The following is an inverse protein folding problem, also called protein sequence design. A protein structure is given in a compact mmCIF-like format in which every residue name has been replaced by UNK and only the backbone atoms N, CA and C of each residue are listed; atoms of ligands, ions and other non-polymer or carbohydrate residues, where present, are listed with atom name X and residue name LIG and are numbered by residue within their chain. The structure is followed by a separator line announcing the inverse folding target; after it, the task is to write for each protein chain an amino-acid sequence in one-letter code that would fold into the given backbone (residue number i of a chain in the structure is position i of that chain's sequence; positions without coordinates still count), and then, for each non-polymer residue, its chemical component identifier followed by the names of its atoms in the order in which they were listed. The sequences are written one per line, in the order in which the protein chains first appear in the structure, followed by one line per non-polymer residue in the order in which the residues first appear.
data_IF_415803962082
#
_entry.id   IF_415803962082
#
_cell.length_a   1.000
_cell.length_b   1.000
_cell.length_c   1.000
_cell.angle_alpha   90.00
_cell.angle_beta   90.00
_cell.angle_gamma   90.00
#
_symmetry.space_group_name_H-M   'P 1'
#
loop_
_entity.id
_entity.type
_entity.pdbx_description
1 polymer ?
#
# COMPACT_ATOMS: atom_id res chain seq x y z
N UNK A 1 -27.99 -5.40 -9.98
CA UNK A 1 -26.96 -4.66 -10.78
C UNK A 1 -27.11 -4.80 -12.06
N UNK A 2 -26.78 -3.62 -12.71
CA UNK A 2 -26.88 -3.46 -14.19
C UNK A 2 -25.67 -3.52 -14.65
N UNK A 3 -25.34 -4.32 -16.23
CA UNK A 3 -23.94 -4.19 -16.58
C UNK A 3 -23.41 -2.78 -16.67
N UNK A 4 -23.96 -1.75 -16.90
CA UNK A 4 -23.04 -0.61 -16.51
C UNK A 4 -22.68 -0.30 -15.21
N UNK A 5 -23.32 -0.93 -14.14
CA UNK A 5 -22.60 -0.16 -12.40
C UNK A 5 -21.57 -1.14 -12.08
N UNK A 6 -21.56 -2.36 -13.19
CA UNK A 6 -20.23 -3.17 -13.39
C UNK A 6 -18.97 -3.08 -13.95
N UNK A 7 -19.35 -2.38 -14.66
CA UNK A 7 -18.20 -1.09 -15.65
C UNK A 7 -17.69 -0.10 -14.74
N UNK A 8 -18.62 0.62 -14.00
CA UNK A 8 -18.28 1.80 -13.92
C UNK A 8 -17.55 1.65 -12.20
N UNK A 9 -17.79 0.45 -11.37
CA UNK A 9 -17.03 -0.57 -10.31
C UNK A 9 -15.77 -0.56 -10.77
N UNK A 10 -15.33 -1.34 -11.88
CA UNK A 10 -14.12 -1.55 -12.62
C UNK A 10 -13.20 -0.46 -12.69
N UNK A 11 -14.19 0.42 -14.05
CA UNK A 11 -13.76 2.17 -13.81
C UNK A 11 -13.12 2.66 -12.39
N UNK A 12 -13.98 3.13 -11.63
CA UNK A 12 -13.70 3.18 -10.46
C UNK A 12 -12.73 2.71 -9.90
N UNK A 13 -12.47 1.57 -9.54
CA UNK A 13 -11.07 0.81 -9.29
C UNK A 13 -9.95 1.00 -10.10
N UNK A 14 -9.91 1.10 -11.23
CA UNK A 14 -8.83 1.56 -12.03
C UNK A 14 -8.45 2.86 -11.87
N UNK A 15 -9.35 3.76 -11.80
CA UNK A 15 -8.90 5.27 -11.29
C UNK A 15 -8.08 5.54 -10.01
N UNK A 16 -8.96 4.08 -9.14
CA UNK A 16 -8.76 4.39 -7.13
C UNK A 16 -7.03 3.96 -7.59
N UNK A 17 -6.64 2.99 -8.61
CA UNK A 17 -5.43 2.23 -8.30
C UNK A 17 -4.09 2.99 -8.58
N UNK A 18 -4.67 3.76 -10.20
CA UNK A 18 -3.97 4.62 -10.91
C UNK A 18 -3.85 5.61 -10.01
N UNK A 19 -4.50 6.60 -9.20
CA UNK A 19 -4.61 7.79 -8.36
C UNK A 19 -3.04 7.43 -7.84
N UNK A 20 -3.86 6.03 -6.79
CA UNK A 20 -2.33 5.95 -5.76
C UNK A 20 -1.13 5.70 -6.05
N UNK A 21 -0.81 4.82 -7.03
CA UNK A 21 0.31 4.74 -7.88
C UNK A 21 1.17 6.16 -8.40
N UNK A 22 0.13 6.89 -8.99
CA UNK A 22 0.40 8.54 -9.04
C UNK A 22 0.91 9.03 -8.07
N UNK A 23 -0.02 9.15 -7.16
CA UNK A 23 0.71 10.10 -5.87
C UNK A 23 1.79 9.08 -5.24
N UNK A 24 2.03 8.24 -4.74
CA UNK A 24 3.20 7.33 -4.69
C UNK A 24 4.03 7.69 -5.32
N UNK A 25 4.25 7.60 -6.68
CA UNK A 25 5.39 7.96 -7.62
C UNK A 25 5.68 9.55 -7.95
N UNK A 26 4.83 10.21 -7.29
CA UNK A 26 5.20 11.79 -7.12
C UNK A 26 5.92 11.77 -5.51
N UNK A 27 5.29 11.12 -4.91
CA UNK A 27 5.89 11.27 -3.73
C UNK A 27 7.60 10.88 -3.53
N UNK A 28 7.54 9.45 -4.15
CA UNK A 28 8.84 9.27 -4.06
C UNK A 28 10.16 9.87 -4.84
N UNK A 29 9.85 10.30 -6.09
CA UNK A 29 10.22 11.33 -6.82
C UNK A 29 10.77 12.76 -6.20
N UNK A 30 9.85 13.19 -5.10
CA UNK A 30 10.35 14.08 -4.46
C UNK A 30 11.14 13.94 -3.29
N UNK A 31 10.97 12.95 -2.94
CA UNK A 31 11.77 12.07 -1.56
C UNK A 31 13.16 12.30 -1.91
N UNK A 32 13.18 11.50 -3.38
CA UNK A 32 14.74 11.45 -3.89
C UNK A 32 15.55 10.39 -3.36
N UNK A 33 17.13 10.59 -3.27
CA UNK A 33 17.76 9.79 -3.08
C UNK A 33 18.48 9.85 -1.48
N UNK A 34 17.65 11.43 -0.94
CA UNK A 34 17.60 10.94 0.60
C UNK A 34 17.50 9.79 1.03
N UNK A 35 16.25 9.50 1.03
CA UNK A 35 15.73 8.46 1.84
C UNK A 35 16.97 7.09 2.17
N UNK A 36 17.81 6.79 0.80
CA UNK A 36 18.55 5.87 1.35
C UNK A 36 19.60 6.45 2.33
N UNK A 37 20.17 7.28 2.36
CA UNK A 37 21.06 7.80 3.04
C UNK A 37 20.73 8.10 4.63
N UNK A 38 19.05 8.19 4.78
CA UNK A 38 18.46 8.39 6.42
C UNK A 38 18.51 6.90 6.77
N UNK A 39 17.78 6.05 5.80
CA UNK A 39 18.43 4.53 6.65
C UNK A 39 19.83 3.96 6.68
N UNK A 40 20.74 4.64 6.07
CA UNK A 40 22.24 3.87 6.15
C UNK A 40 22.42 4.77 7.65
N UNK A 41 22.26 6.06 7.91
CA UNK A 41 22.75 6.52 8.97
C UNK A 41 22.02 6.44 10.50
N UNK A 42 20.80 6.28 10.31
CA UNK A 42 19.73 6.65 11.26
C UNK A 42 19.01 5.21 12.46
N UNK A 43 19.88 4.17 12.08
CA UNK A 43 19.39 3.09 12.52
C UNK A 43 20.00 2.51 13.69
N UNK A 44 20.46 3.13 14.43
CA UNK A 44 21.90 2.47 15.58
C UNK A 44 20.45 2.45 17.18
N UNK A 45 19.32 3.14 16.84
CA UNK A 45 18.17 2.84 17.92
C UNK A 45 16.89 2.17 17.50
N UNK A 46 16.45 1.33 18.24
CA UNK A 46 15.34 0.43 17.86
C UNK A 46 14.13 1.64 17.50
N UNK A 47 14.19 2.84 18.69
CA UNK A 47 13.04 3.37 18.40
C UNK A 47 13.08 4.08 17.15
N UNK A 48 14.02 4.67 17.00
CA UNK A 48 14.60 5.71 15.82
C UNK A 48 14.57 4.33 14.39
N UNK A 49 15.12 3.28 14.35
CA UNK A 49 14.41 2.40 13.16
C UNK A 49 13.07 2.21 13.09
N UNK A 50 12.16 2.65 13.84
CA UNK A 50 10.69 2.29 13.90
C UNK A 50 10.75 3.90 13.24
N UNK A 51 10.89 5.00 13.83
CA UNK A 51 10.71 5.83 13.21
C UNK A 51 10.60 6.34 11.60
N UNK A 52 12.03 5.96 11.41
CA UNK A 52 12.25 6.40 10.13
C UNK A 52 11.74 5.19 9.29
N UNK A 53 11.62 3.89 9.82
CA UNK A 53 10.76 2.71 8.30
C UNK A 53 9.28 3.89 8.12
N UNK A 54 9.10 3.64 9.53
CA UNK A 54 7.22 4.53 9.56
C UNK A 54 7.91 5.91 8.28
N UNK A 55 8.76 6.55 8.71
CA UNK A 55 8.17 7.82 8.04
C UNK A 55 9.36 7.98 6.27
N UNK A 56 9.38 6.69 6.13
CA UNK A 56 10.02 6.25 5.00
C UNK A 56 9.20 5.91 3.96
N UNK A 57 8.13 5.05 4.89
CA UNK A 57 6.83 3.96 4.14
C UNK A 57 5.72 5.06 4.30
N UNK A 58 5.75 6.10 5.25
CA UNK A 58 4.53 7.40 4.88
C UNK A 58 5.04 8.08 3.05
N UNK A 59 6.47 8.07 2.84
CA UNK A 59 6.42 9.34 1.83
C UNK A 59 6.00 8.20 0.54
N UNK A 60 7.08 6.53 1.15
CA UNK A 60 7.31 6.04 -0.89
C UNK A 60 5.71 5.52 -1.09
N UNK A 61 5.48 5.30 -0.01
CA UNK A 61 3.53 4.42 -0.26
C UNK A 61 3.73 3.11 -0.29
N UNK A 62 4.82 2.31 0.11
CA UNK A 62 4.93 1.25 -0.44
C UNK A 62 5.72 0.55 0.53
N UNK A 63 5.51 -0.30 1.69
CA UNK A 63 6.06 -1.22 2.47
C UNK A 63 6.80 -2.24 2.26
N UNK A 64 6.46 -2.96 1.12
CA UNK A 64 6.93 -4.09 0.07
C UNK A 64 8.24 -3.23 -0.31
N UNK A 65 8.33 -2.13 -1.17
CA UNK A 65 9.83 -1.40 -1.57
C UNK A 65 10.57 -0.84 -0.44
N UNK A 66 10.24 -0.57 1.13
CA UNK A 66 10.91 -0.42 2.04
C UNK A 66 11.59 -1.67 2.57
N UNK A 67 11.02 -2.79 2.21
CA UNK A 67 11.18 -3.99 3.10
C UNK A 67 12.28 -4.66 1.89
N UNK A 68 12.08 -4.53 0.57
CA UNK A 68 13.34 -4.77 -0.20
C UNK A 68 14.40 -4.41 -0.09
N UNK A 69 14.08 -2.70 0.06
CA UNK A 69 15.35 -1.91 0.14
C UNK A 69 16.33 -2.46 1.54
N UNK A 70 15.43 -2.33 2.72
CA UNK A 70 16.33 -3.06 4.05
C UNK A 70 16.62 -4.61 3.51
N UNK A 71 16.22 -5.33 3.34
CA UNK A 71 16.75 -6.81 3.03
C UNK A 71 17.71 -6.71 2.21
N UNK A 72 17.85 -6.20 0.81
CA UNK A 72 19.27 -5.32 0.57
C UNK A 72 20.37 -5.06 1.01
N UNK A 73 19.79 -3.75 2.14
CA UNK A 73 21.17 -3.41 2.74
C UNK A 73 22.12 -4.50 3.73
N UNK A 74 20.94 -5.57 4.56
CA UNK A 74 21.33 -6.49 5.08
C UNK A 74 22.01 -7.46 4.33
N UNK A 75 21.82 -7.98 3.18
CA UNK A 75 22.41 -8.88 2.46
C UNK A 75 23.78 -8.55 2.45
N UNK A 76 23.85 -6.82 1.50
CA UNK A 76 25.46 -6.05 1.49
C UNK A 76 26.14 -6.00 2.37
N UNK A 77 25.64 -6.45 3.85
CA UNK A 77 26.57 -6.31 5.21
C UNK A 77 26.66 -4.81 5.71
N UNK A 78 25.79 -4.00 4.72
CA UNK A 78 25.23 -2.29 5.24
C UNK A 78 24.72 -2.53 6.61
N UNK A 79 23.59 -3.24 6.77
CA UNK A 79 23.00 -3.21 7.83
C UNK A 79 22.76 -5.05 8.72
N UNK A 80 22.61 -4.61 10.46
CA UNK A 80 22.53 -5.91 10.31
C UNK A 80 20.76 -6.53 10.80
N UNK A 81 20.64 -8.06 10.66
CA UNK A 81 19.25 -8.19 10.57
C UNK A 81 18.24 -7.70 11.82
N UNK A 82 18.68 -7.44 13.00
CA UNK A 82 18.17 -6.61 14.27
C UNK A 82 17.64 -5.73 13.41
N UNK A 83 18.51 -4.27 12.99
CA UNK A 83 17.95 -3.28 12.38
C UNK A 83 17.16 -3.23 11.48
N UNK A 84 17.28 -3.90 10.74
CA UNK A 84 16.26 -4.35 9.43
C UNK A 84 14.95 -4.71 10.59
N UNK A 85 14.53 -5.72 11.06
CA UNK A 85 13.19 -5.65 12.16
C UNK A 85 12.74 -4.75 12.56
N UNK A 86 13.79 -3.59 12.81
CA UNK A 86 12.62 -2.15 13.34
C UNK A 86 12.43 -1.48 12.46
N UNK A 87 12.93 -1.27 11.30
CA UNK A 87 12.57 -0.71 10.33
C UNK A 87 11.92 -1.01 9.50
N UNK A 88 11.29 -2.38 9.46
CA UNK A 88 10.06 -3.36 8.74
C UNK A 88 9.01 -3.15 9.75
N UNK A 89 9.04 -2.96 11.08
CA UNK A 89 8.13 -2.58 11.88
C UNK A 89 7.21 -1.39 11.46
N UNK A 90 8.16 -0.34 11.78
CA UNK A 90 8.07 0.83 11.38
C UNK A 90 7.41 1.31 9.76
N UNK A 91 7.97 0.23 9.00
CA UNK A 91 6.90 0.33 7.53
C UNK A 91 5.98 0.32 7.35
N UNK A 92 5.34 -0.96 7.96
CA UNK A 92 3.84 -1.25 8.61
C UNK A 92 3.09 -0.18 9.21
N UNK A 93 4.03 0.30 10.31
CA UNK A 93 3.11 1.60 10.90
C UNK A 93 3.00 2.96 9.86
N UNK A 94 4.12 2.71 8.80
CA UNK A 94 3.94 4.01 7.87
C UNK A 94 3.09 3.76 6.85
N UNK A 95 2.63 2.80 6.67
CA UNK A 95 1.50 2.11 5.60
C UNK A 95 0.09 2.62 6.14
N UNK A 96 -0.17 2.84 7.33
CA UNK A 96 -1.28 3.24 7.59
C UNK A 96 -1.58 4.96 7.52
N UNK A 97 -0.51 5.58 7.24
CA UNK A 97 -0.73 7.24 6.54
C UNK A 97 -1.27 6.83 5.04
N UNK A 98 -1.35 5.95 4.88
CA UNK A 98 -2.56 6.13 3.18
C UNK A 98 -3.70 5.22 3.73
N UNK A 99 -4.28 4.73 4.67
CA UNK A 99 -5.60 4.96 4.53
C UNK A 99 -5.76 5.95 5.68
N UNK A 100 -4.76 6.76 6.45
CA UNK A 100 -5.60 7.69 6.65
C UNK A 100 -6.06 8.87 5.79
N UNK A 101 -4.89 9.18 4.95
CA UNK A 101 -4.92 10.16 3.35
C UNK A 101 -6.38 9.67 3.38
N UNK A 102 -6.99 8.71 2.69
CA UNK A 102 -7.82 8.26 2.34
C UNK A 102 -9.84 8.50 2.95
N UNK A 103 -9.16 8.28 4.38
CA UNK A 103 -10.24 8.65 5.31
C UNK A 103 -10.62 10.04 5.37
N UNK A 104 -9.63 10.70 4.72
CA UNK A 104 -10.07 12.61 4.61
C UNK A 104 -11.15 12.28 3.42
N UNK A 105 -12.45 12.86 3.47
CA UNK A 105 -13.71 12.88 2.84
C UNK A 105 -12.97 13.98 1.94
N UNK A 106 -12.62 14.85 1.44
CA UNK A 106 -12.13 15.73 0.28
C UNK A 106 -12.77 15.51 -1.38
N UNK A 107 -13.76 14.14 -1.24
CA UNK A 107 -14.34 13.80 -2.65
C UNK A 107 -15.17 14.98 -2.96
N UNK A 108 -15.58 16.04 -2.89
CA UNK A 108 -16.10 17.45 -3.63
C UNK A 108 -15.02 18.39 -3.84
N UNK A 109 -13.93 18.11 -3.40
CA UNK A 109 -12.98 19.17 -4.26
C UNK A 109 -11.85 17.89 -4.89
N UNK A 110 -12.09 16.44 -5.01
CA UNK A 110 -11.50 15.88 -5.84
C UNK A 110 -11.41 16.02 -7.66
N UNK A 111 -11.99 16.18 -8.18
CA UNK A 111 -12.53 16.85 -9.42
C UNK A 111 -11.18 18.45 -9.61
N UNK A 112 -11.21 18.70 -8.76
CA UNK A 112 -10.54 20.48 -8.93
C UNK A 112 -8.88 19.94 -8.98
N UNK A 113 -8.46 19.20 -7.74
CA UNK A 113 -7.68 18.56 -7.42
C UNK A 113 -6.91 17.75 -8.59
N UNK A 114 -7.37 17.02 -9.56
CA UNK A 114 -7.10 16.58 -10.38
C UNK A 114 -6.97 16.93 -10.88
N UNK A 115 -7.70 18.10 -11.54
CA UNK A 115 -7.28 19.29 -12.93
C UNK A 115 -6.13 20.13 -12.60
N UNK A 116 -6.17 20.87 -11.30
CA UNK A 116 -5.04 21.73 -11.04
C UNK A 116 -3.61 20.46 -10.80
N UNK A 117 -3.62 19.53 -10.30
CA UNK A 117 -2.44 18.52 -10.45
C UNK A 117 -2.46 17.90 -11.82
N UNK A 118 -2.85 17.97 -12.98
CA UNK A 118 -2.79 17.24 -14.17
C UNK A 118 -2.22 18.17 -15.38
N UNK A 119 -2.78 19.87 -14.68
CA UNK A 119 -2.37 21.10 -15.43
C UNK A 119 -0.95 21.15 -14.81
N UNK A 120 -0.75 21.27 -13.62
CA UNK A 120 0.90 21.17 -13.34
C UNK A 120 2.14 19.93 -14.09
N UNK A 121 1.32 19.19 -13.82
CA UNK A 121 2.59 17.60 -14.71
C UNK A 121 2.35 17.89 -16.09
N UNK A 122 1.25 18.78 -17.24
CA UNK A 122 1.48 18.48 -18.29
C UNK A 122 2.12 19.85 -18.49
N UNK A 123 1.84 20.86 -18.20
CA UNK A 123 2.14 22.52 -18.32
C UNK A 123 3.43 22.57 -17.99
N UNK A 124 3.97 22.35 -16.68
CA UNK A 124 5.18 22.89 -16.56
C UNK A 124 6.10 21.95 -16.56
N UNK A 125 6.98 22.15 -16.68
CA UNK A 125 8.91 21.73 -17.20
C UNK A 125 9.41 21.32 -16.17
N UNK A 126 9.36 22.22 -15.22
CA UNK A 126 10.25 22.22 -13.70
C UNK A 126 10.06 20.62 -12.91
N UNK A 127 10.48 19.64 -12.93
CA UNK A 127 10.85 18.37 -12.15
C UNK A 127 10.38 18.60 -10.74
N UNK A 128 10.86 19.58 -9.72
CA UNK A 128 9.97 19.78 -8.35
C UNK A 128 8.67 19.94 -8.79
N UNK A 129 7.71 20.98 -9.39
CA UNK A 129 6.87 21.39 -9.51
C UNK A 129 5.57 20.08 -10.23
N UNK A 130 6.58 19.20 -11.04
CA UNK A 130 5.44 17.87 -11.49
C UNK A 130 5.48 16.76 -10.43
N UNK A 131 6.80 16.51 -9.45
CA UNK A 131 6.56 15.81 -8.51
C UNK A 131 4.95 16.43 -7.81
N UNK A 132 5.14 17.33 -7.06
CA UNK A 132 3.67 17.78 -7.02
C UNK A 132 2.74 18.06 -7.24
N UNK A 133 2.31 18.22 -8.60
CA UNK A 133 1.48 18.06 -9.70
C UNK A 133 1.08 16.67 -9.88
N UNK A 134 1.91 15.39 -9.72
CA UNK A 134 1.54 14.21 -9.73
C UNK A 134 1.01 13.76 -8.27
N UNK A 135 1.62 14.56 -6.91
CA UNK A 135 0.75 14.05 -5.59
C UNK A 135 -0.71 14.84 -5.57
N UNK A 136 -0.76 15.56 -6.23
CA UNK A 136 -1.79 16.12 -5.98
C UNK A 136 -3.34 15.80 -7.03
N UNK A 137 -2.50 15.36 -8.33
CA UNK A 137 -3.65 14.51 -9.31
C UNK A 137 -3.83 13.50 -8.92
N UNK A 138 -2.69 12.71 -8.41
CA UNK A 138 -3.25 11.02 -8.03
C UNK A 138 -3.92 11.57 -6.81
N UNK A 139 -4.11 12.42 -6.10
CA UNK A 139 -5.36 12.23 -4.82
C UNK A 139 -6.31 12.89 -5.50
N UNK A 140 -6.29 13.25 -6.22
CA UNK A 140 -8.25 13.72 -6.88
C UNK A 140 -8.28 12.41 -7.42
N UNK A 141 -7.64 12.23 -8.70
CA UNK A 141 -7.91 11.00 -9.00
C UNK A 141 -8.26 9.82 -8.03
N UNK A 142 -7.15 9.30 -7.13
CA UNK A 142 -7.82 8.43 -6.03
C UNK A 142 -9.21 8.65 -5.82
N UNK A 143 -9.28 10.11 -5.31
CA UNK A 143 -11.20 10.25 -4.61
C UNK A 143 -12.07 9.83 -5.55
N UNK A 144 -11.56 10.64 -6.96
CA UNK A 144 -12.93 10.10 -8.12
C UNK A 144 -12.88 8.77 -8.43
N UNK A 145 -12.37 8.01 -8.41
CA UNK A 145 -12.10 6.38 -8.23
C UNK A 145 -12.71 5.76 -7.30
N UNK A 146 -13.20 6.60 -6.05
CA UNK A 146 -13.53 5.48 -4.67
C UNK A 146 -15.13 6.20 -4.86
N UNK A 147 -15.16 7.53 -5.08
CA UNK A 147 -16.60 8.31 -5.15
C UNK A 147 -17.73 7.18 -6.61
N UNK A 148 -17.05 6.73 -7.40
CA UNK A 148 -17.54 6.37 -8.02
C UNK A 148 -17.67 4.62 -8.25
N UNK A 149 -16.88 3.99 -7.34
CA UNK A 149 -17.28 2.75 -7.09
C UNK A 149 -18.03 2.82 -5.58
N UNK A 150 -18.01 4.20 -4.77
CA UNK A 150 -19.11 4.05 -4.37
C UNK A 150 -20.30 3.92 -5.18
N UNK A 151 -20.36 4.96 -5.53
CA UNK A 151 -22.02 5.36 -6.09
C UNK A 151 -22.50 4.02 -6.66
N UNK A 152 -21.71 3.38 -8.00
CA UNK A 152 -22.08 2.05 -8.67
C UNK A 152 -22.09 0.56 -7.33
N UNK A 153 -22.03 0.87 -6.21
CA UNK A 153 -22.52 0.06 -5.09
C UNK A 153 -23.47 0.01 -4.33
N UNK A 154 -24.31 1.58 -4.70
CA UNK A 154 -25.82 1.87 -3.67
C UNK A 154 -26.67 1.18 -4.18
N UNK A 155 -26.83 -0.21 -5.45
CA UNK A 155 -27.45 -0.73 -5.55
C UNK A 155 -27.41 -2.35 -5.10
N UNK A 156 -26.32 -2.21 -4.50
CA UNK A 156 -25.90 -3.62 -3.45
C UNK A 156 -27.00 -3.47 -2.24
N UNK A 157 -26.87 -2.19 -2.11
CA UNK A 157 -27.16 -2.18 -0.42
C UNK A 157 -28.88 -2.74 0.01
N UNK A 158 -29.47 -2.62 -1.43
CA UNK A 158 -31.38 -3.17 -1.35
C UNK A 158 -31.41 -4.99 -1.69
N UNK A 159 -29.91 -5.00 -1.98
CA UNK A 159 -29.85 -6.59 -2.56
C UNK A 159 -30.22 -7.78 -1.27
N UNK A 160 -31.23 -8.37 -1.27
CA UNK A 160 -31.18 -8.74 -0.04
C UNK A 160 -29.97 -10.12 -0.53
N UNK A 161 -30.25 -10.73 -1.46
CA UNK A 161 -28.83 -11.92 -1.78
C UNK A 161 -27.41 -11.19 -1.52
N UNK A 162 -27.14 -10.02 -1.42
CA UNK A 162 -25.79 -9.25 -0.76
C UNK A 162 -25.59 -9.24 0.34
N UNK A 163 -26.79 -8.52 1.29
CA UNK A 163 -26.97 -8.41 2.60
C UNK A 163 -27.18 -9.99 2.91
N UNK A 164 -27.87 -11.34 2.68
CA UNK A 164 -27.41 -12.68 3.25
C UNK A 164 -26.47 -13.53 3.11
N UNK A 165 -24.86 -12.76 1.88
CA UNK A 165 -23.43 -12.97 2.14
C UNK A 165 -22.86 -11.97 2.95
N UNK A 166 -23.19 -10.84 2.92
CA UNK A 166 -22.50 -9.77 4.03
C UNK A 166 -22.62 -10.31 5.57
N UNK A 167 -23.85 -11.00 5.73
CA UNK A 167 -24.18 -11.85 7.08
C UNK A 167 -23.27 -12.90 7.57
N UNK A 168 -22.94 -13.97 6.16
CA UNK A 168 -22.07 -14.83 6.72
C UNK A 168 -20.52 -14.18 6.64
N UNK A 169 -20.15 -13.35 6.26
CA UNK A 169 -19.01 -12.84 6.66
C UNK A 169 -18.73 -11.83 8.19
N UNK A 170 -19.74 -12.26 8.72
CA UNK A 170 -19.64 -11.64 10.20
C UNK A 170 -18.68 -12.82 11.20
N UNK A 171 -18.76 -13.73 11.02
CA UNK A 171 -17.83 -15.00 11.23
C UNK A 171 -16.66 -14.27 10.95
N UNK A 172 -15.42 -13.70 11.76
CA UNK A 172 -14.44 -13.37 12.14
C UNK A 172 -13.24 -13.99 10.64
N UNK A 173 -13.28 -15.41 11.16
CA UNK A 173 -12.13 -16.43 10.29
C UNK A 173 -12.86 -16.29 9.12
N UNK A 174 -14.00 -16.52 8.32
CA UNK A 174 -14.06 -15.61 7.17
C UNK A 174 -13.86 -14.85 6.48
N UNK A 175 -14.29 -13.51 7.05
CA UNK A 175 -13.52 -12.47 6.98
C UNK A 175 -12.24 -12.18 6.56
N UNK A 176 -11.42 -12.96 7.69
CA UNK A 176 -10.02 -13.01 7.95
C UNK A 176 -9.56 -13.67 6.40
N UNK A 177 -9.81 -14.84 5.89
CA UNK A 177 -10.01 -16.00 4.63
C UNK A 177 -9.91 -15.12 3.65
N UNK A 178 -11.30 -14.51 3.56
CA UNK A 178 -11.84 -13.90 2.48
C UNK A 178 -10.71 -12.44 1.84
N UNK A 179 -10.80 -11.57 2.96
CA UNK A 179 -9.59 -10.46 3.28
C UNK A 179 -8.26 -11.23 2.55
N UNK A 180 -7.42 -12.22 3.27
CA UNK A 180 -6.40 -12.38 2.90
C UNK A 180 -6.46 -12.93 1.29
N UNK A 181 -6.93 -13.68 0.65
CA UNK A 181 -7.17 -14.21 -0.57
C UNK A 181 -7.46 -12.80 -1.15
N UNK A 182 -8.14 -12.01 -0.93
CA UNK A 182 -8.39 -10.71 -2.11
C UNK A 182 -7.42 -10.13 -2.16
N UNK A 183 -6.27 -9.50 -0.99
CA UNK A 183 -4.81 -9.01 -0.62
C UNK A 183 -3.81 -9.97 -1.59
N UNK A 184 -4.12 -11.16 -1.48
CA UNK A 184 -3.12 -11.98 -2.31
C UNK A 184 -3.32 -11.53 -3.76
N UNK A 185 -4.49 -11.07 -4.16
CA UNK A 185 -5.20 -11.21 -5.19
C UNK A 185 -4.48 -10.20 -5.86
N UNK A 186 -4.77 -8.96 -5.20
CA UNK A 186 -4.30 -7.31 -5.10
C UNK A 186 -2.64 -7.21 -5.35
N UNK A 187 -2.41 -7.61 -4.73
CA UNK A 187 -1.00 -7.69 -3.88
C UNK A 187 -1.05 -6.61 -3.52
N UNK A 188 -1.39 -5.53 -2.91
CA UNK A 188 -1.23 -4.25 -2.49
C UNK A 188 -2.28 -4.34 -1.61
N UNK A 189 -1.85 -3.93 0.34
CA UNK A 189 -2.52 -3.80 1.14
C UNK A 189 -3.26 -2.51 1.22
N UNK A 190 -2.52 -1.52 0.70
CA UNK A 190 -3.06 -0.06 0.63
C UNK A 190 -4.41 0.35 -0.08
N UNK A 191 -4.46 -0.52 -1.03
CA UNK A 191 -5.54 -0.90 -1.98
C UNK A 191 -6.58 -1.53 -1.38
N UNK A 192 -6.15 -2.94 -0.93
CA UNK A 192 -7.44 -3.31 -0.16
C UNK A 192 -8.11 -2.91 1.03
N UNK A 193 -7.46 -1.69 1.83
CA UNK A 193 -7.83 -1.24 2.69
C UNK A 193 -8.54 0.32 2.36
N UNK A 194 -8.11 0.51 0.91
CA UNK A 194 -9.46 1.94 0.32
C UNK A 194 -10.51 1.23 -0.33
N UNK A 195 -10.67 0.05 -0.65
CA UNK A 195 -11.73 -0.67 -1.19
C UNK A 195 -12.79 -0.69 0.06
N UNK A 196 -12.13 -1.76 1.28
CA UNK A 196 -12.71 -1.58 2.72
C UNK A 196 -13.52 -0.53 2.63
N UNK A 197 -12.88 0.54 2.94
CA UNK A 197 -13.23 1.86 3.02
C UNK A 197 -14.32 2.63 2.49
N UNK A 198 -14.29 2.00 1.04
CA UNK A 198 -15.07 2.67 0.21
C UNK A 198 -16.52 1.70 0.41
N UNK A 199 -16.37 0.29 0.36
CA UNK A 199 -17.51 -0.59 1.07
C UNK A 199 -18.15 -0.06 1.99
N UNK A 200 -17.50 0.50 3.29
CA UNK A 200 -17.60 0.99 4.60
C UNK A 200 -18.53 2.12 4.37
N UNK A 201 -17.85 3.29 3.65
CA UNK A 201 -18.64 4.72 3.47
C UNK A 201 -19.75 4.25 2.32
N UNK A 202 -20.29 3.07 1.79
CA UNK A 202 -21.57 2.81 1.07
C UNK A 202 -22.19 2.27 1.77
N UNK A 203 -21.78 1.85 3.19
CA UNK A 203 -23.04 1.41 4.07
C UNK A 203 -23.29 -0.18 3.52
N UNK A 204 -22.37 -0.64 3.09
CA UNK A 204 -22.28 -2.43 2.69
C UNK A 204 -22.04 -3.53 3.73
N UNK A 205 -20.66 -2.61 4.30
CA UNK A 205 -20.33 -3.74 5.55
C UNK A 205 -20.57 -1.93 6.62
N UNK A 206 -20.34 -3.37 7.81
CA UNK A 206 -20.23 -2.32 9.34
C UNK A 206 -18.70 -2.14 9.44
N UNK A 207 -18.52 -0.59 9.81
CA UNK A 207 -17.16 -0.65 10.56
C UNK A 207 -16.48 -1.20 11.08
N UNK A 208 -17.28 -2.25 11.85
CA UNK A 208 -16.27 -3.40 13.21
C UNK A 208 -16.10 -4.26 12.20
N UNK A 209 -16.62 -4.61 11.10
CA UNK A 209 -16.54 -5.89 10.22
C UNK A 209 -15.07 -5.44 9.51
N UNK A 210 -15.43 -4.02 8.97
CA UNK A 210 -13.73 -3.77 8.34
C UNK A 210 -12.72 -3.84 8.39
N UNK A 211 -12.91 -3.19 9.94
CA UNK A 211 -11.78 -3.26 11.59
C UNK A 211 -10.87 -4.32 11.54
N UNK A 212 -11.77 -5.26 11.54
CA UNK A 212 -11.51 -6.65 12.22
C UNK A 212 -10.61 -7.89 10.93
N UNK A 213 -11.74 -7.47 9.46
CA UNK A 213 -10.88 -7.81 8.15
C UNK A 213 -9.59 -6.87 8.38
N UNK A 214 -9.42 -5.58 8.67
CA UNK A 214 -8.02 -5.05 8.10
C UNK A 214 -7.15 -5.02 8.97
N UNK A 215 -7.71 -5.25 10.41
CA UNK A 215 -6.77 -5.11 11.35
C UNK A 215 -5.73 -6.24 11.80
N UNK A 216 -6.08 -7.75 11.27
CA UNK A 216 -5.26 -8.69 11.34
C UNK A 216 -4.55 -9.49 10.12
N UNK A 217 -4.68 -8.67 9.05
CA UNK A 217 -5.04 -9.17 7.40
C UNK A 217 -3.88 -8.49 6.92
N UNK A 218 -3.56 -7.29 7.04
CA UNK A 218 -2.38 -6.91 6.60
C UNK A 218 -1.15 -6.90 6.54
N UNK A 219 -1.06 -7.54 8.70
CA UNK A 219 0.24 -7.54 8.95
C UNK A 219 0.84 -9.24 8.72
N UNK A 220 -0.35 -10.18 7.95
CA UNK A 220 0.52 -11.52 7.99
C UNK A 220 1.30 -10.96 6.40
N UNK A 221 1.05 -10.47 5.26
CA UNK A 221 1.64 -10.61 4.10
C UNK A 221 3.18 -9.83 4.08
N UNK A 222 3.41 -8.99 4.77
CA UNK A 222 4.43 -8.42 5.02
C UNK A 222 6.22 -9.28 5.52
N UNK A 223 5.32 -10.22 6.39
CA UNK A 223 6.52 -11.61 6.73
C UNK A 223 6.51 -12.15 5.75
N UNK A 224 5.54 -12.83 4.56
CA UNK A 224 5.60 -13.49 3.73
C UNK A 224 6.74 -13.36 2.49
N UNK A 225 6.80 -11.48 2.34
CA UNK A 225 7.64 -10.85 1.32
C UNK A 225 9.33 -11.08 2.06
N UNK A 226 9.27 -10.88 3.02
CA UNK A 226 10.87 -10.65 4.01
C UNK A 226 11.41 -11.99 4.44
N UNK A 227 10.63 -12.90 4.14
CA UNK A 227 11.09 -14.75 4.48
C UNK A 227 11.79 -15.01 3.01
N UNK A 228 10.61 -14.62 1.71
CA UNK A 228 11.32 -14.96 0.44
C UNK A 228 12.17 -14.26 -0.22
N UNK A 229 12.59 -13.15 0.07
CA UNK A 229 13.52 -12.29 -0.17
C UNK A 229 15.21 -12.71 0.64
N UNK A 230 14.71 -13.36 1.84
CA UNK A 230 16.02 -14.04 2.48
C UNK A 230 16.06 -15.63 1.85
N UNK A 231 14.83 -15.91 1.39
CA UNK A 231 15.33 -17.49 1.10
C UNK A 231 15.84 -17.29 -0.49
N UNK A 232 15.49 -16.16 -1.27
CA UNK A 232 15.99 -16.39 -2.53
C UNK A 232 17.20 -15.90 -2.67
N UNK A 233 18.00 -15.59 -1.65
CA UNK A 233 19.37 -14.63 -1.66
C UNK A 233 20.36 -15.60 -0.87
N UNK A 234 19.83 -16.92 -0.92
CA UNK A 234 21.71 -17.55 -0.56
C UNK A 234 21.92 -18.46 -0.98
N UNK A 235 23.31 -17.71 -1.66
CA UNK A 235 23.88 -18.26 -2.37
C UNK A 235 24.77 -19.45 -2.04
N UNK A 236 24.68 -20.20 -2.33
CA UNK A 236 25.82 -21.44 -2.97
C UNK A 236 27.04 -21.09 -1.56
N UNK A 237 27.18 -20.51 -0.96
CA UNK A 237 28.35 -20.37 0.22
C UNK A 237 28.45 -22.02 0.62
N UNK A 238 28.34 -23.20 0.42
CA UNK A 238 29.32 -24.91 0.39
C UNK A 238 29.28 -25.84 -0.43
N UNK A 239 30.09 -24.74 -2.22
CA UNK A 239 30.60 -25.41 -3.00
C UNK A 239 32.20 -24.95 -3.43
N UNK A 240 33.17 -24.20 -2.42
CA UNK A 240 34.58 -24.30 -2.38
C UNK A 240 35.61 -24.38 -1.19
N UNK A 241 35.10 -25.50 -0.57
CA UNK A 241 36.00 -26.50 0.45
C UNK A 241 35.89 -27.53 0.34
N UNK A 242 36.80 -28.25 -1.23
CA UNK A 242 37.57 -29.38 -1.37
C UNK A 242 38.08 -29.70 -2.38
N UNK A 243 38.63 -29.60 -2.81
CA UNK A 243 39.40 -29.90 -3.96
C UNK A 243 41.03 -29.17 -3.45
N UNK A 244 42.29 -29.34 -2.81
CA UNK A 244 43.98 -29.21 -3.11
C UNK A 244 44.05 -30.48 -3.35
N UNK A 245 44.72 -31.38 -4.72
CA UNK A 245 45.75 -31.85 -4.89
C UNK A 245 47.03 -31.91 -3.92
N UNK A 246 47.18 -32.54 -3.00
CA UNK A 246 48.89 -32.83 -2.75
C UNK A 246 49.32 -33.51 -4.69
N UNK A 247 50.47 -32.89 -4.97
CA UNK A 247 51.76 -33.25 -4.57
C UNK A 247 52.87 -32.26 -4.96
#
# INVERSE_FOLDING_TARGET
MTWTNVLALLGGLALFLYGMQMMSSGLEAAAGNRMKRILEKLTSNRILGVLVGAGITAVIQSSSATTVMVVGFVNSGMMTLRQAVWIIMGANIGTTITGQLIALDVGEIAPLMAFIGVALVVFIKKPTVRYWGQIVAGLGILFLGMNMMSDSMLPLRESEAFIGLMTQFSNPLLGILAGTVFTALIQSSSASVGILQTLAKSGLIGLDSAVRVCALWSKHRHLHYGCAGFYRHQPQRQAHHHYSPAV
#
